data_IF_926164589553
#
_entry.id   IF_926164589553
#
_cell.length_a   1.000
_cell.length_b   1.000
_cell.length_c   1.000
_cell.angle_alpha   90.00
_cell.angle_beta   90.00
_cell.angle_gamma   90.00
#
_symmetry.space_group_name_H-M   'P 1'
#
loop_
_entity.id
_entity.type
_entity.pdbx_description
1 polymer ?
#
# COMPACT_ATOMS: atom_id res chain seq x y z
N UNK A 1 7.19 11.78 -104.43
CA UNK A 1 5.57 11.77 -103.91
C UNK A 1 6.19 10.98 -102.44
N UNK A 2 5.81 11.96 -101.62
CA UNK A 2 6.16 11.62 -99.84
C UNK A 2 4.41 11.71 -99.24
N UNK A 3 3.70 10.73 -98.76
CA UNK A 3 2.39 10.22 -98.25
C UNK A 3 2.09 11.20 -97.47
N UNK A 4 1.01 12.00 -97.12
CA UNK A 4 0.79 13.13 -96.07
C UNK A 4 0.13 12.43 -94.88
N UNK A 5 0.03 11.11 -94.89
CA UNK A 5 -0.33 10.16 -93.65
C UNK A 5 0.69 10.35 -92.33
N UNK A 6 1.83 10.61 -92.26
CA UNK A 6 2.63 10.09 -91.35
C UNK A 6 2.69 11.65 -90.79
N UNK A 7 2.50 13.05 -91.39
CA UNK A 7 2.10 14.08 -90.51
C UNK A 7 1.15 14.27 -89.58
N UNK A 8 -0.08 13.10 -89.84
CA UNK A 8 -1.33 13.34 -89.10
C UNK A 8 -0.67 12.38 -88.00
N UNK A 9 -0.77 11.51 -87.85
CA UNK A 9 -0.11 10.55 -86.69
C UNK A 9 0.93 11.20 -85.64
N UNK A 10 2.12 11.46 -86.48
CA UNK A 10 3.27 12.58 -85.93
C UNK A 10 2.27 13.78 -84.65
N UNK A 11 1.12 14.46 -85.65
CA UNK A 11 0.85 15.43 -84.35
C UNK A 11 -0.57 15.27 -83.32
N UNK A 12 -1.08 13.79 -83.82
CA UNK A 12 -1.73 13.13 -83.11
C UNK A 12 -0.93 12.96 -81.44
N UNK A 13 0.43 12.21 -82.02
CA UNK A 13 1.52 11.53 -80.78
C UNK A 13 1.62 13.18 -80.15
N UNK A 14 2.22 13.95 -80.52
CA UNK A 14 2.32 15.22 -80.00
C UNK A 14 1.65 15.83 -79.07
N UNK A 15 0.14 15.62 -79.60
CA UNK A 15 -0.72 16.35 -79.29
C UNK A 15 -1.19 15.07 -78.04
N UNK A 16 -0.99 13.90 -77.79
CA UNK A 16 -1.25 13.25 -76.79
C UNK A 16 -0.26 13.06 -75.87
N UNK A 17 1.03 13.07 -76.10
CA UNK A 17 2.03 13.45 -74.93
C UNK A 17 1.56 14.86 -74.57
N UNK A 18 1.25 16.40 -74.92
CA UNK A 18 0.99 16.96 -74.41
C UNK A 18 -0.14 17.00 -73.38
N UNK A 19 -1.29 16.75 -73.67
CA UNK A 19 -2.50 16.44 -73.01
C UNK A 19 -1.96 14.97 -71.77
N UNK A 20 -0.69 14.34 -72.07
CA UNK A 20 -0.44 13.25 -70.81
C UNK A 20 0.18 14.45 -69.92
N UNK A 21 1.00 14.91 -70.31
CA UNK A 21 1.88 15.73 -69.32
C UNK A 21 1.03 17.04 -68.83
N UNK A 22 0.53 17.72 -69.32
CA UNK A 22 -0.50 18.41 -68.60
C UNK A 22 -1.56 17.98 -67.29
N UNK A 23 -2.16 16.78 -67.96
CA UNK A 23 -3.17 15.31 -66.86
C UNK A 23 -2.00 15.58 -65.80
N UNK A 24 -0.90 15.45 -65.79
CA UNK A 24 0.30 14.97 -64.81
C UNK A 24 0.73 16.10 -63.95
N UNK A 25 0.90 17.37 -64.54
CA UNK A 25 0.93 18.23 -63.63
C UNK A 25 -0.22 18.46 -62.86
N UNK A 26 -1.41 18.90 -63.59
CA UNK A 26 -2.37 19.23 -62.91
C UNK A 26 -3.10 17.80 -61.84
N UNK A 27 -2.51 16.42 -61.76
CA UNK A 27 -2.40 15.66 -60.56
C UNK A 27 -1.31 16.21 -59.99
N UNK A 28 -0.16 16.83 -60.00
CA UNK A 28 0.63 16.79 -59.10
C UNK A 28 0.13 18.17 -58.53
N UNK A 29 -0.49 19.32 -59.14
CA UNK A 29 -0.71 20.59 -58.15
C UNK A 29 -2.10 19.84 -57.02
N UNK A 30 -2.60 18.71 -57.42
CA UNK A 30 -3.95 18.82 -56.16
C UNK A 30 -3.25 18.51 -54.83
N UNK A 31 -3.10 19.76 -54.20
CA UNK A 31 -3.73 19.86 -52.88
C UNK A 31 -4.08 18.50 -51.98
N UNK A 32 -3.23 17.65 -51.16
CA UNK A 32 -4.61 16.98 -50.81
C UNK A 32 -5.22 17.95 -49.38
N UNK A 33 -6.60 17.77 -50.06
CA UNK A 33 -7.66 18.35 -49.25
C UNK A 33 -7.60 17.87 -47.74
N UNK A 34 -7.25 18.72 -46.87
CA UNK A 34 -7.02 18.19 -45.27
C UNK A 34 -8.68 17.59 -44.84
N UNK A 35 -8.75 16.65 -44.42
CA UNK A 35 -9.91 16.53 -43.42
C UNK A 35 -10.18 16.97 -42.55
N UNK A 36 -11.76 17.68 -42.39
CA UNK A 36 -12.21 18.89 -41.14
C UNK A 36 -12.52 17.68 -40.13
N UNK A 37 -12.19 17.86 -38.88
CA UNK A 37 -12.63 17.77 -37.87
C UNK A 37 -13.31 18.66 -37.23
N UNK A 38 -14.31 18.41 -36.56
CA UNK A 38 -15.35 18.97 -36.07
C UNK A 38 -14.57 19.16 -34.24
N UNK A 39 -14.20 20.49 -33.67
CA UNK A 39 -13.67 20.22 -32.64
C UNK A 39 -15.06 21.50 -31.74
N UNK A 40 -15.07 20.24 -30.32
CA UNK A 40 -16.00 20.80 -29.47
C UNK A 40 -15.82 21.12 -28.25
N UNK A 41 -16.33 22.24 -27.67
CA UNK A 41 -15.62 22.94 -26.15
C UNK A 41 -16.04 21.92 -25.01
N UNK A 42 -15.01 20.52 -24.54
CA UNK A 42 -15.74 20.10 -23.46
C UNK A 42 -14.66 20.49 -22.20
N UNK A 43 -15.08 19.82 -20.97
CA UNK A 43 -14.42 19.82 -20.17
C UNK A 43 -12.95 18.67 -20.02
N UNK A 44 -11.97 18.79 -20.24
CA UNK A 44 -10.73 17.91 -20.47
C UNK A 44 -10.30 17.46 -19.07
N UNK A 45 -10.35 16.63 -18.25
CA UNK A 45 -9.80 16.12 -16.99
C UNK A 45 -8.60 15.53 -17.24
N UNK A 46 -7.40 16.31 -16.99
CA UNK A 46 -6.05 15.78 -17.16
C UNK A 46 -6.10 14.93 -15.75
N UNK A 47 -5.40 13.65 -15.53
CA UNK A 47 -5.00 13.11 -14.79
C UNK A 47 -3.60 12.89 -14.72
N UNK A 48 -2.95 12.70 -13.66
CA UNK A 48 -1.30 12.32 -13.29
C UNK A 48 -1.45 10.77 -12.96
N UNK A 49 -1.22 9.73 -12.89
CA UNK A 49 -0.42 8.54 -12.36
C UNK A 49 0.50 8.83 -10.97
N UNK A 50 0.22 8.85 -10.15
CA UNK A 50 0.84 8.76 -8.62
C UNK A 50 0.92 7.39 -8.41
N UNK A 51 2.68 6.58 -8.67
CA UNK A 51 3.18 5.84 -7.91
C UNK A 51 3.27 5.76 -6.38
N UNK A 52 3.09 5.27 -5.25
CA UNK A 52 3.09 5.60 -3.99
C UNK A 52 2.94 4.16 -3.29
N UNK A 53 3.46 3.61 -1.91
CA UNK A 53 3.13 2.35 -0.79
C UNK A 53 1.95 2.63 -0.33
N UNK A 54 1.01 2.12 -0.05
CA UNK A 54 -0.03 1.82 1.01
C UNK A 54 0.74 1.43 2.41
N UNK A 55 0.56 2.25 3.54
CA UNK A 55 0.85 1.97 4.83
C UNK A 55 -0.48 2.01 5.80
N UNK A 56 -0.61 1.36 7.12
CA UNK A 56 -1.01 1.04 7.63
C UNK A 56 -1.53 2.79 8.37
N UNK A 57 -2.70 2.85 8.86
CA UNK A 57 -2.98 4.26 9.65
C UNK A 57 -2.37 4.26 11.04
N UNK A 58 -2.40 3.06 11.48
CA UNK A 58 -2.25 2.74 13.66
C UNK A 58 -1.76 1.04 12.60
N UNK A 59 -0.41 1.05 13.34
CA UNK A 59 0.13 -0.40 13.88
C UNK A 59 0.94 -0.14 14.81
N UNK A 60 0.51 -1.69 15.83
CA UNK A 60 1.05 -1.21 17.16
C UNK A 60 1.44 -2.87 17.36
N UNK A 61 2.72 -3.12 17.83
CA UNK A 61 3.74 -4.33 18.11
C UNK A 61 3.24 -4.97 19.50
N UNK A 62 2.86 -5.71 19.14
CA UNK A 62 2.34 -7.00 20.43
C UNK A 62 3.47 -7.87 20.62
N UNK A 63 4.08 -8.18 21.79
CA UNK A 63 5.16 -8.98 22.34
C UNK A 63 4.77 -9.38 23.89
N UNK A 64 5.71 -9.85 24.43
CA UNK A 64 5.72 -10.40 25.95
C UNK A 64 6.19 -9.37 26.67
N UNK A 65 5.76 -9.15 28.05
CA UNK A 65 5.91 -7.79 28.86
C UNK A 65 7.46 -8.25 29.19
N UNK A 66 8.61 -7.18 29.81
CA UNK A 66 9.50 -6.94 30.48
C UNK A 66 9.24 -7.79 31.53
N UNK A 67 9.67 -8.98 32.14
CA UNK A 67 9.21 -8.92 33.75
C UNK A 67 10.88 -9.56 34.53
N UNK A 68 10.55 -9.30 35.06
CA UNK A 68 12.12 -9.47 36.15
C UNK A 68 12.15 -11.30 36.56
N UNK A 69 13.43 -11.75 35.80
CA UNK A 69 13.83 -13.12 36.12
C UNK A 69 13.07 -14.28 35.18
N UNK A 70 12.60 -13.67 34.36
CA UNK A 70 11.54 -14.57 33.06
C UNK A 70 12.18 -14.11 31.71
N UNK A 71 12.97 -15.28 31.53
CA UNK A 71 13.06 -15.13 29.93
C UNK A 71 12.33 -15.39 28.94
N UNK A 72 12.00 -16.96 29.67
CA UNK A 72 11.19 -17.60 29.04
C UNK A 72 9.94 -17.52 28.53
N UNK A 73 8.96 -17.51 27.51
CA UNK A 73 7.60 -16.99 27.54
C UNK A 73 6.47 -17.99 26.64
N UNK A 74 5.95 -19.06 27.22
CA UNK A 74 5.35 -19.66 26.36
C UNK A 74 3.57 -19.31 26.22
N UNK A 75 3.70 -18.96 24.62
CA UNK A 75 2.51 -18.36 24.13
C UNK A 75 1.20 -19.64 24.78
N UNK A 76 0.10 -19.20 25.49
CA UNK A 76 -0.76 -20.35 25.96
C UNK A 76 -2.46 -19.86 25.15
N UNK A 77 -2.21 -18.79 24.70
CA UNK A 77 -3.33 -18.68 23.95
C UNK A 77 -2.87 -17.40 22.36
N UNK A 78 -3.65 -17.63 21.65
CA UNK A 78 -3.37 -16.55 20.48
C UNK A 78 -4.85 -16.15 19.83
N UNK A 79 -5.05 -15.11 19.38
CA UNK A 79 -6.45 -14.58 18.79
C UNK A 79 -6.13 -15.56 16.92
N UNK A 80 -7.36 -15.51 16.23
CA UNK A 80 -7.23 -16.06 14.93
C UNK A 80 -6.29 -14.66 13.95
N UNK A 81 -5.73 -15.43 13.25
CA UNK A 81 -4.92 -14.36 12.20
C UNK A 81 -5.57 -13.84 11.36
N UNK A 82 -5.92 -12.65 11.21
CA UNK A 82 -6.77 -11.63 10.70
C UNK A 82 -7.72 -11.18 11.13
N UNK A 83 -8.31 -12.27 12.58
CA UNK A 83 -9.57 -11.31 13.07
C UNK A 83 -9.81 -10.15 13.26
N UNK A 84 -10.92 -9.15 13.41
CA UNK A 84 -10.95 -7.95 14.28
C UNK A 84 -11.18 -8.31 15.27
N UNK A 85 -10.62 -7.63 15.70
CA UNK A 85 -10.22 -7.37 17.60
C UNK A 85 -10.81 -6.20 18.49
N UNK A 86 -11.26 -6.19 19.30
CA UNK A 86 -11.86 -4.58 19.54
C UNK A 86 -11.07 -4.51 20.65
N UNK A 87 -10.79 -3.83 21.13
CA UNK A 87 -10.36 -3.11 22.43
C UNK A 87 -10.54 -3.91 24.06
N UNK A 88 -9.68 -4.05 24.90
CA UNK A 88 -9.60 -4.68 25.87
C UNK A 88 -9.95 -6.28 25.74
N UNK A 89 -10.18 -6.22 24.57
CA UNK A 89 -10.49 -8.24 24.20
C UNK A 89 -8.48 -8.77 24.19
N UNK A 90 -7.96 -9.62 24.80
CA UNK A 90 -7.02 -10.65 25.04
C UNK A 90 -6.58 -11.10 23.22
N UNK A 91 -5.50 -10.47 22.97
CA UNK A 91 -4.61 -11.05 21.71
C UNK A 91 -4.12 -12.26 21.71
N UNK A 92 -2.98 -12.01 23.08
CA UNK A 92 -2.11 -12.84 23.02
C UNK A 92 -1.99 -13.21 24.63
N UNK A 93 -1.79 -14.37 25.05
CA UNK A 93 -1.99 -15.12 26.25
C UNK A 93 -0.58 -15.73 26.40
N UNK A 94 0.38 -15.46 28.00
CA UNK A 94 1.42 -16.25 28.31
C UNK A 94 1.01 -17.25 29.45
N UNK A 95 1.40 -18.21 29.35
CA UNK A 95 1.45 -19.22 30.48
C UNK A 95 2.36 -18.22 32.06
N UNK A 96 1.15 -18.46 33.04
CA UNK A 96 1.81 -17.41 34.63
C UNK A 96 2.14 -18.48 35.55
N UNK A 97 2.13 -19.38 34.88
CA UNK A 97 2.06 -20.65 36.31
C UNK A 97 3.24 -20.26 37.49
N UNK A 98 4.35 -20.45 36.79
CA UNK A 98 5.44 -19.99 37.69
C UNK A 98 5.41 -18.38 38.14
N UNK A 99 4.80 -17.64 37.78
CA UNK A 99 5.17 -16.17 37.91
C UNK A 99 4.06 -16.42 38.97
N UNK A 100 2.56 -17.29 38.93
CA UNK A 100 1.82 -17.28 39.93
C UNK A 100 2.65 -17.74 41.36
N UNK A 101 2.99 -19.20 41.15
CA UNK A 101 3.73 -19.78 42.39
C UNK A 101 4.53 -19.09 43.10
N UNK A 102 5.75 -17.88 42.38
CA UNK A 102 6.20 -16.73 43.17
C UNK A 102 5.54 -16.09 43.68
N UNK A 103 4.62 -15.68 43.43
CA UNK A 103 3.08 -14.43 43.50
C UNK A 103 2.96 -15.25 44.86
N UNK A 104 2.62 -16.10 44.97
CA UNK A 104 1.55 -17.00 46.55
C UNK A 104 3.19 -16.74 47.09
N UNK A 105 3.87 -17.07 47.22
CA UNK A 105 5.51 -17.51 48.13
C UNK A 105 5.71 -16.30 48.36
N UNK A 106 5.95 -15.14 47.58
CA UNK A 106 6.12 -14.21 48.42
C UNK A 106 5.20 -13.42 48.85
N UNK A 107 4.01 -13.56 48.72
CA UNK A 107 2.83 -12.90 49.59
C UNK A 107 2.87 -13.78 50.62
N UNK A 108 2.84 -15.07 50.78
CA UNK A 108 3.18 -15.79 52.41
C UNK A 108 4.19 -15.31 53.10
N UNK A 109 5.72 -15.48 52.38
CA UNK A 109 6.38 -14.55 53.19
C UNK A 109 6.03 -13.04 53.87
N UNK A 110 5.77 -12.47 53.14
CA UNK A 110 5.51 -10.87 53.59
C UNK A 110 4.56 -11.11 54.83
N UNK A 111 3.08 -12.16 54.50
CA UNK A 111 2.11 -12.20 55.66
C UNK A 111 2.47 -12.90 57.02
N UNK A 112 3.88 -13.73 56.48
CA UNK A 112 4.63 -13.79 57.65
C UNK A 112 5.39 -13.04 58.84
N UNK A 113 5.90 -12.25 58.02
CA UNK A 113 6.83 -11.37 58.09
C UNK A 113 6.15 -10.07 59.50
N UNK A 114 4.95 -9.62 58.00
CA UNK A 114 3.73 -8.99 58.98
C UNK A 114 3.54 -8.87 60.11
N UNK A 115 2.97 -10.48 60.30
CA UNK A 115 2.70 -10.81 61.95
C UNK A 115 3.57 -11.01 62.88
N UNK A 116 4.93 -11.29 62.59
CA UNK A 116 5.76 -11.22 63.62
C UNK A 116 6.44 -10.10 63.48
N UNK A 117 6.09 -8.49 63.19
CA UNK A 117 6.47 -7.51 63.23
C UNK A 117 5.57 -6.80 64.19
N UNK A 118 3.41 -6.79 64.38
CA UNK A 118 2.80 -6.93 64.83
C UNK A 118 2.91 -7.33 66.26
N UNK A 119 3.43 -9.00 66.25
CA UNK A 119 3.63 -9.43 67.37
C UNK A 119 4.97 -8.57 67.92
N UNK A 120 6.05 -8.02 67.56
CA UNK A 120 7.23 -7.48 68.31
C UNK A 120 6.80 -5.95 68.31
N UNK A 121 5.80 -5.31 67.98
CA UNK A 121 5.49 -4.28 68.39
C UNK A 121 4.70 -3.97 69.67
N UNK A 122 3.72 -5.44 69.71
CA UNK A 122 3.00 -5.33 71.08
C UNK A 122 3.50 -5.54 72.24
N UNK A 123 4.88 -6.39 71.72
CA UNK A 123 6.01 -7.07 72.92
C UNK A 123 6.67 -5.77 73.58
N UNK A 124 6.64 -4.58 72.81
CA UNK A 124 7.41 -3.58 73.36
C UNK A 124 6.29 -2.52 73.71
N UNK A 125 5.61 -2.68 73.32
CA UNK A 125 4.58 -1.72 74.03
C UNK A 125 4.47 -1.91 75.42
N UNK A 126 4.32 -3.40 75.47
CA UNK A 126 3.99 -3.63 77.08
C UNK A 126 5.17 -3.63 77.98
N UNK A 127 6.50 -3.69 77.13
CA UNK A 127 7.51 -3.91 78.15
C UNK A 127 7.97 -2.13 78.86
N UNK A 128 7.33 -1.26 77.82
CA UNK A 128 7.50 0.22 78.05
C UNK A 128 6.66 0.62 79.45
N UNK A 129 5.66 -0.06 80.02
CA UNK A 129 4.62 0.13 80.13
C UNK A 129 5.21 0.02 81.75
N UNK A 130 5.92 -0.15 82.13
CA UNK A 130 6.92 -0.65 83.52
C UNK A 130 7.59 -0.03 83.83
#
# INVERSE_FOLDING_TARGET
MKSPIGRVWALWGVALVVLATTAFAVARLRSPAGEWVRVDRTDLVLGADITGTLKAVDSSQIGPPQVADVWEFKISFLAPEGAKVTRGRPVLGFDTNELQRELERKTAERDSVGKQLEKKRAELELAGHD
#
